data_IF_175435581472
#
_entry.id   IF_175435581472
#
_cell.length_a   1.000
_cell.length_b   1.000
_cell.length_c   1.000
_cell.angle_alpha   90.00
_cell.angle_beta   90.00
_cell.angle_gamma   90.00
#
_symmetry.space_group_name_H-M   'P 1'
#
loop_
_entity.id
_entity.type
_entity.pdbx_description
1 polymer ?
#
# COMPACT_ATOMS: atom_id res chain seq x y z
N UNK A 1 -0.64 -9.12 -14.66
CA UNK A 1 0.00 -8.35 -15.72
C UNK A 1 1.35 -8.00 -15.32
N UNK A 2 2.52 -8.15 -15.86
CA UNK A 2 3.90 -7.77 -15.04
C UNK A 2 3.67 -6.24 -15.47
N UNK A 3 4.84 -5.53 -14.09
CA UNK A 3 5.20 -4.62 -14.42
C UNK A 3 6.52 -4.46 -15.58
N UNK A 4 6.71 -3.89 -16.32
CA UNK A 4 7.89 -3.90 -17.62
C UNK A 4 9.08 -3.93 -16.49
N UNK A 5 9.42 -2.88 -15.51
CA UNK A 5 10.28 -2.95 -14.57
C UNK A 5 10.34 -2.83 -13.14
N UNK A 6 10.64 -3.19 -12.08
CA UNK A 6 10.47 -3.21 -10.46
C UNK A 6 10.29 -1.71 -10.38
N UNK A 7 9.29 -1.35 -9.26
CA UNK A 7 8.74 -0.18 -8.68
C UNK A 7 8.21 -0.20 -7.57
N UNK A 8 8.90 0.96 -6.89
CA UNK A 8 8.08 1.20 -5.48
C UNK A 8 7.08 2.47 -5.38
N UNK A 9 6.84 2.86 -6.26
CA UNK A 9 5.61 3.90 -6.53
C UNK A 9 4.37 3.73 -6.23
N UNK A 10 3.69 3.96 -5.18
CA UNK A 10 2.41 3.88 -4.86
C UNK A 10 1.24 4.10 -5.95
N UNK A 11 1.76 5.49 -6.32
CA UNK A 11 1.07 6.00 -7.51
C UNK A 11 1.02 4.94 -8.52
N UNK A 12 1.96 4.95 -9.11
CA UNK A 12 2.42 3.80 -10.29
C UNK A 12 1.62 2.15 -9.83
N UNK A 13 1.95 1.94 -8.77
CA UNK A 13 1.50 0.59 -8.40
C UNK A 13 -0.27 0.68 -8.70
N UNK A 14 -0.79 1.78 -8.12
CA UNK A 14 -2.37 2.37 -8.05
C UNK A 14 -2.79 2.23 -9.12
N UNK A 15 -2.13 3.36 -10.16
CA UNK A 15 -2.57 3.15 -11.37
C UNK A 15 -2.65 2.03 -12.54
N UNK A 16 -1.85 0.98 -12.59
CA UNK A 16 -1.65 -0.36 -12.94
C UNK A 16 -3.09 -1.04 -12.09
N UNK A 17 -3.01 -1.19 -11.19
CA UNK A 17 -4.14 -2.20 -10.61
C UNK A 17 -5.60 -1.80 -10.81
N UNK A 18 -5.88 -0.12 -11.15
CA UNK A 18 -7.11 0.35 -11.36
C UNK A 18 -7.28 -0.04 -13.00
N UNK A 19 -6.48 -0.11 -13.89
CA UNK A 19 -6.15 -0.10 -14.91
C UNK A 19 -6.53 -1.84 -15.53
N UNK A 20 -5.97 -2.74 -14.58
CA UNK A 20 -6.38 -3.74 -14.27
C UNK A 20 -7.72 -4.32 -14.17
N UNK A 21 -7.97 -4.08 -13.10
CA UNK A 21 -9.85 -3.74 -12.71
C UNK A 21 -10.78 -3.16 -13.69
N UNK A 22 -10.53 -2.29 -14.50
CA UNK A 22 -11.21 -2.01 -15.76
C UNK A 22 -11.02 -2.59 -16.88
N UNK A 23 -10.30 -3.67 -16.99
CA UNK A 23 -10.40 -4.62 -18.09
C UNK A 23 -11.00 -5.96 -17.75
N UNK A 24 -10.87 -6.35 -16.80
CA UNK A 24 -11.39 -7.52 -16.02
C UNK A 24 -13.32 -6.83 -15.02
N UNK A 25 -13.53 -5.87 -15.04
CA UNK A 25 -14.71 -5.57 -14.59
C UNK A 25 -16.32 -5.85 -15.67
N UNK A 26 -16.74 -6.24 -15.45
CA UNK A 26 -18.35 -6.89 -16.11
C UNK A 26 -19.59 -6.12 -15.60
N UNK A 27 -20.67 -5.75 -16.66
CA UNK A 27 -21.53 -4.68 -15.69
C UNK A 27 -22.27 -5.77 -15.64
N UNK A 28 -23.49 -6.11 -14.54
CA UNK A 28 -24.41 -6.73 -14.33
C UNK A 28 -24.16 -8.04 -13.53
N UNK A 29 -22.83 -7.86 -13.14
CA UNK A 29 -22.54 -9.00 -12.03
C UNK A 29 -22.70 -8.43 -10.34
N UNK A 30 -22.37 -9.17 -9.38
CA UNK A 30 -22.76 -8.80 -7.98
C UNK A 30 -20.96 -8.45 -8.01
N UNK A 31 -20.66 -8.04 -6.62
CA UNK A 31 -19.87 -7.61 -5.86
C UNK A 31 -19.13 -8.55 -5.75
N UNK A 32 -17.72 -8.82 -6.36
CA UNK A 32 -16.79 -9.83 -6.04
C UNK A 32 -15.46 -9.19 -5.43
N UNK A 33 -15.15 -9.09 -4.85
CA UNK A 33 -13.74 -9.13 -4.15
C UNK A 33 -12.36 -9.80 -4.83
N UNK A 34 -11.58 -8.63 -5.05
CA UNK A 34 -10.04 -8.80 -5.94
C UNK A 34 -8.97 -8.28 -5.46
N UNK A 35 -8.10 -8.83 -5.37
CA UNK A 35 -6.43 -8.88 -4.30
C UNK A 35 -5.16 -8.68 -5.75
N UNK A 36 -4.26 -7.38 -5.21
CA UNK A 36 -3.33 -7.08 -5.93
C UNK A 36 -2.04 -7.97 -4.93
N UNK A 37 -1.38 -8.95 -5.81
CA UNK A 37 0.10 -9.63 -5.49
C UNK A 37 1.08 -8.97 -5.88
N UNK A 38 2.21 -8.85 -4.89
CA UNK A 38 3.61 -8.21 -5.40
C UNK A 38 4.31 -9.68 -5.61
N UNK A 39 5.00 -9.66 -6.45
CA UNK A 39 6.02 -11.25 -6.63
C UNK A 39 7.37 -10.19 -7.04
N UNK A 40 8.26 -11.21 -6.33
CA UNK A 40 9.56 -11.30 -7.07
C UNK A 40 9.74 -9.73 -6.53
N UNK A 41 10.08 -9.53 -5.23
CA UNK A 41 10.74 -8.47 -4.75
C UNK A 41 11.56 -8.72 -4.07
N UNK A 42 12.27 -7.27 -4.62
CA UNK A 42 14.04 -6.99 -4.43
C UNK A 42 14.29 -5.83 -3.32
N UNK A 43 15.18 -6.00 -2.77
CA UNK A 43 15.64 -4.84 -1.84
C UNK A 43 15.92 -3.36 -2.66
N UNK A 44 15.62 -2.39 -2.85
CA UNK A 44 15.89 -1.10 -3.89
C UNK A 44 17.26 -0.94 -3.82
N UNK A 45 17.90 -1.58 -3.55
CA UNK A 45 19.74 -1.57 -3.40
C UNK A 45 20.12 -2.40 -4.50
N UNK A 46 19.32 -3.03 -4.92
CA UNK A 46 19.14 -4.16 -6.03
C UNK A 46 18.44 -4.46 -6.81
N UNK A 47 18.22 -3.26 -7.42
CA UNK A 47 17.02 -2.71 -8.58
C UNK A 47 18.08 -2.68 -9.71
N UNK A 48 17.87 -3.59 -10.37
CA UNK A 48 18.34 -4.08 -11.53
C UNK A 48 17.90 -3.08 -12.61
N UNK A 49 18.79 -2.13 -13.27
CA UNK A 49 18.48 -1.44 -13.73
C UNK A 49 18.30 -1.97 -15.93
N UNK A 50 17.71 -1.41 -16.52
CA UNK A 50 17.48 -2.17 -17.59
C UNK A 50 18.39 -1.09 -19.06
N UNK A 51 19.27 -2.15 -19.58
CA UNK A 51 20.29 -1.47 -20.51
C UNK A 51 20.15 -0.54 -21.41
N UNK A 52 18.74 -0.32 -21.89
CA UNK A 52 17.92 1.10 -22.68
C UNK A 52 17.36 1.46 -21.63
N UNK A 53 17.16 1.16 -20.10
CA UNK A 53 16.01 2.30 -19.03
C UNK A 53 17.18 3.38 -18.65
N UNK A 54 16.69 4.58 -18.96
CA UNK A 54 17.58 5.76 -18.08
C UNK A 54 16.72 5.80 -17.14
N UNK A 55 17.60 6.17 -16.28
CA UNK A 55 16.70 6.80 -14.87
C UNK A 55 16.36 8.13 -15.15
N UNK A 56 14.89 8.44 -15.82
CA UNK A 56 14.57 9.37 -15.70
C UNK A 56 14.13 10.59 -14.77
N UNK A 57 14.32 11.48 -14.96
CA UNK A 57 13.60 12.63 -13.72
C UNK A 57 12.47 12.84 -13.06
N UNK A 58 11.76 12.38 -13.69
CA UNK A 58 10.59 11.61 -13.08
C UNK A 58 10.45 10.42 -12.00
N UNK A 59 11.55 9.81 -12.58
CA UNK A 59 11.67 8.49 -11.23
C UNK A 59 12.65 8.61 -10.17
N UNK A 60 13.10 9.87 -10.48
CA UNK A 60 14.08 10.86 -9.29
C UNK A 60 12.92 11.03 -8.01
N UNK A 61 11.94 12.20 -9.03
CA UNK A 61 11.08 13.19 -7.87
C UNK A 61 10.06 11.88 -7.58
N UNK A 62 9.10 10.80 -8.09
CA UNK A 62 9.05 10.32 -7.56
C UNK A 62 9.68 8.74 -6.39
N UNK A 63 10.74 8.94 -6.61
CA UNK A 63 11.78 8.24 -5.50
C UNK A 63 11.47 9.37 -4.41
N UNK A 64 12.03 10.37 -3.89
CA UNK A 64 11.63 11.38 -3.24
C UNK A 64 10.44 11.93 -2.72
N UNK A 65 9.01 11.48 -3.48
CA UNK A 65 8.00 11.92 -2.85
C UNK A 65 7.62 10.63 -2.53
N UNK A 66 7.58 9.75 -2.63
CA UNK A 66 7.99 8.21 -1.79
C UNK A 66 8.56 8.25 -0.01
N UNK A 67 9.79 8.38 -0.74
CA UNK A 67 10.77 8.61 0.48
C UNK A 67 10.41 9.78 1.28
N UNK A 68 9.49 10.98 1.43
CA UNK A 68 9.04 11.98 2.33
C UNK A 68 7.58 11.55 2.36
N UNK A 69 6.52 10.73 1.84
CA UNK A 69 5.55 10.50 2.06
C UNK A 69 6.11 9.29 3.63
N UNK A 70 6.63 8.26 3.05
CA UNK A 70 7.21 7.01 4.18
C UNK A 70 7.34 7.77 5.53
N UNK A 71 8.17 8.77 5.34
CA UNK A 71 9.04 9.64 6.78
C UNK A 71 8.02 10.20 7.44
N UNK A 72 7.08 10.80 6.93
CA UNK A 72 5.80 11.40 6.88
C UNK A 72 5.02 10.21 8.02
N UNK A 73 4.69 9.15 7.32
CA UNK A 73 3.80 7.90 8.00
C UNK A 73 4.39 7.39 9.01
N UNK A 74 5.89 7.45 9.22
CA UNK A 74 6.96 6.86 10.25
C UNK A 74 6.90 7.56 11.43
N UNK A 75 6.15 9.15 11.56
CA UNK A 75 6.45 10.03 12.67
C UNK A 75 5.01 10.14 12.71
N UNK A 76 4.10 10.41 12.26
CA UNK A 76 3.09 10.62 12.14
C UNK A 76 1.53 9.85 12.27
N UNK A 77 2.06 8.32 12.35
CA UNK A 77 1.44 7.18 12.27
C UNK A 77 0.92 6.59 11.02
N UNK A 78 0.79 5.13 10.72
CA UNK A 78 1.27 4.64 9.38
C UNK A 78 -0.59 5.01 8.61
N UNK A 79 -0.87 5.37 7.63
CA UNK A 79 -1.62 5.79 6.97
C UNK A 79 -2.07 7.04 7.37
N UNK A 80 -1.34 8.18 7.76
CA UNK A 80 -1.41 9.55 7.67
C UNK A 80 -1.16 10.34 6.68
N UNK A 81 -0.99 10.08 5.47
CA UNK A 81 -0.47 10.08 3.83
C UNK A 81 -0.96 9.36 3.72
N UNK A 82 -1.88 9.16 2.16
CA UNK A 82 -2.17 8.24 1.78
C UNK A 82 -2.72 8.73 0.37
N UNK A 83 -2.92 7.68 -0.47
CA UNK A 83 -3.97 8.39 -1.92
C UNK A 83 -4.86 8.62 -1.73
N UNK A 84 -5.58 9.58 -2.02
CA UNK A 84 -6.86 10.37 -2.22
C UNK A 84 -7.58 8.73 -2.68
N UNK A 85 -7.17 8.18 -3.58
CA UNK A 85 -7.95 7.40 -4.43
C UNK A 85 -8.14 6.02 -3.66
N UNK A 86 -7.92 5.88 -2.23
CA UNK A 86 -7.86 5.06 -1.23
C UNK A 86 -9.62 5.31 -0.16
N UNK A 87 -9.68 6.29 -0.19
CA UNK A 87 -10.59 6.96 0.53
C UNK A 87 -10.38 7.34 1.70
N UNK A 88 -11.32 7.92 2.64
CA UNK A 88 -10.80 7.67 3.99
C UNK A 88 -11.62 7.09 4.73
N UNK A 89 -13.09 6.26 4.56
CA UNK A 89 -13.61 5.29 5.19
C UNK A 89 -13.44 3.93 4.64
N UNK A 90 -12.99 2.86 5.22
CA UNK A 90 -12.94 1.67 4.90
C UNK A 90 -14.04 0.57 5.57
N UNK A 91 -15.31 0.75 5.26
CA UNK A 91 -16.24 0.16 5.68
C UNK A 91 -15.99 -1.61 5.26
N UNK A 92 -15.18 -1.90 4.83
CA UNK A 92 -15.00 -3.04 4.48
C UNK A 92 -13.58 -3.71 5.20
N UNK A 93 -13.59 -2.78 5.91
CA UNK A 93 -11.89 -3.21 7.17
C UNK A 93 -12.15 -4.60 7.72
N UNK A 94 -11.36 -5.31 7.91
CA UNK A 94 -11.50 -6.65 9.03
C UNK A 94 -12.60 -6.33 9.89
N UNK A 95 -13.52 -6.84 10.50
CA UNK A 95 -14.65 -6.56 11.18
C UNK A 95 -12.87 -7.80 12.79
N UNK A 96 -12.97 -6.56 13.34
CA UNK A 96 -11.93 -7.24 14.76
C UNK A 96 -12.69 -7.55 15.44
N UNK A 97 -13.47 -7.60 15.96
CA UNK A 97 -14.45 -8.11 17.16
C UNK A 97 -14.06 -8.84 18.32
N UNK A 98 -13.56 -9.91 17.53
CA UNK A 98 -12.86 -11.53 18.84
C UNK A 98 -11.38 -10.64 18.60
N UNK A 99 -10.94 -9.90 17.99
CA UNK A 99 -9.21 -9.40 18.80
C UNK A 99 -9.36 -9.29 20.33
N UNK A 100 -8.18 -9.97 20.73
CA UNK A 100 -7.58 -10.32 21.69
C UNK A 100 -7.10 -8.54 21.95
N UNK A 101 -7.73 -8.32 23.33
CA UNK A 101 -6.84 -6.70 23.99
C UNK A 101 -5.24 -6.73 23.42
N UNK A 102 -4.37 -5.44 23.02
CA UNK A 102 -3.18 -5.57 22.54
C UNK A 102 -1.99 -5.05 23.89
N UNK A 103 -2.21 -6.47 24.51
CA UNK A 103 -1.55 -6.30 26.15
C UNK A 103 -0.64 -5.78 26.18
N UNK A 104 0.58 -6.13 25.26
CA UNK A 104 1.93 -5.45 25.06
C UNK A 104 2.28 -4.57 24.71
N UNK A 105 1.40 -3.86 23.61
CA UNK A 105 1.49 -3.14 22.76
C UNK A 105 0.64 -1.51 22.73
N UNK A 106 -0.19 -1.58 24.07
CA UNK A 106 -1.27 -0.84 24.03
C UNK A 106 -1.38 -0.19 25.68
N UNK A 107 -1.08 0.55 26.39
CA UNK A 107 -0.83 0.46 27.44
C UNK A 107 -2.49 0.79 28.27
N UNK A 108 -3.55 1.44 27.43
CA UNK A 108 -4.83 1.61 27.67
C UNK A 108 -5.55 0.06 27.66
N UNK A 109 -5.10 -1.12 27.11
CA UNK A 109 -5.51 -2.37 27.01
C UNK A 109 -4.52 -3.49 27.59
N UNK A 110 -3.93 -2.91 28.49
CA UNK A 110 -3.56 -3.68 29.82
C UNK A 110 -4.87 -4.15 30.64
N UNK A 111 -4.20 -5.78 31.11
CA UNK A 111 -5.67 -6.13 31.95
C UNK A 111 -5.35 -5.58 33.72
N UNK A 112 -6.56 -4.39 33.76
CA UNK A 112 -6.69 -3.93 34.81
C UNK A 112 -7.09 -4.89 36.64
N UNK A 113 -6.60 -5.11 37.22
CA UNK A 113 -6.31 -6.36 38.50
C UNK A 113 -7.20 -5.00 39.58
N UNK A 114 -8.64 -5.20 39.37
CA UNK A 114 -9.64 -4.28 40.70
C UNK A 114 -9.42 -5.64 41.76
N UNK A 115 -9.11 -4.69 43.33
CA UNK A 115 -8.81 -5.37 43.97
C UNK A 115 -10.32 -5.34 44.77
#
# INVERSE_FOLDING_TARGET
MALPRQSDDTILLTKVALWGLRKIYRRGYKYQKAGVMLSELVPRQYRQLDLFGTISAADIQSSKLMSVMDQINARMGRGTLKLASEGFKQPWRMKQGNKSPNYTTNWDELVCVTK
#
